data_IF_841121671864
#
_entry.id   IF_841121671864
#
_cell.length_a   1.000
_cell.length_b   1.000
_cell.length_c   1.000
_cell.angle_alpha   90.00
_cell.angle_beta   90.00
_cell.angle_gamma   90.00
#
_symmetry.space_group_name_H-M   'P 1'
#
loop_
_entity.id
_entity.type
_entity.pdbx_description
1 polymer ?
#
# COMPACT_ATOMS: atom_id res chain seq x y z
N UNK A 1 -51.76 -61.49 13.49
CA UNK A 1 -52.83 -60.39 12.85
C UNK A 1 -53.04 -60.42 11.31
N UNK A 2 -53.70 -60.78 10.06
CA UNK A 2 -54.00 -61.18 9.13
C UNK A 2 -53.26 -59.52 8.44
N UNK A 3 -53.54 -59.77 6.95
CA UNK A 3 -52.68 -58.90 6.19
C UNK A 3 -54.30 -58.08 5.84
N UNK A 4 -54.12 -56.95 5.50
CA UNK A 4 -54.92 -56.54 4.26
C UNK A 4 -54.14 -55.19 3.49
N UNK A 5 -54.31 -55.00 1.79
CA UNK A 5 -53.35 -53.70 0.93
C UNK A 5 -54.71 -52.53 0.95
N UNK A 6 -54.06 -51.43 0.21
CA UNK A 6 -54.93 -50.65 -0.41
C UNK A 6 -53.35 -49.89 -1.55
N UNK A 7 -53.29 -50.60 -2.70
CA UNK A 7 -52.74 -49.92 -3.55
C UNK A 7 -53.50 -48.84 -3.68
N UNK A 8 -52.69 -47.80 -4.43
CA UNK A 8 -53.52 -46.76 -5.49
C UNK A 8 -52.52 -46.18 -6.39
N UNK A 9 -52.27 -46.62 -7.77
CA UNK A 9 -51.24 -46.99 -8.93
C UNK A 9 -51.81 -45.30 -9.68
N UNK A 10 -51.59 -44.41 -9.79
CA UNK A 10 -51.18 -43.39 -11.02
C UNK A 10 -50.29 -43.31 -11.68
N UNK A 11 -50.52 -43.68 -12.97
CA UNK A 11 -49.23 -44.02 -13.54
C UNK A 11 -49.27 -42.77 -14.72
N UNK A 12 -47.78 -42.40 -15.36
CA UNK A 12 -47.86 -42.20 -16.58
C UNK A 12 -47.72 -40.82 -16.85
N UNK A 13 -46.61 -39.83 -17.33
CA UNK A 13 -46.29 -39.43 -18.56
C UNK A 13 -44.80 -39.21 -18.66
N UNK A 14 -44.24 -39.27 -19.98
CA UNK A 14 -43.29 -40.05 -20.12
C UNK A 14 -42.60 -39.25 -21.43
N UNK A 15 -41.64 -38.92 -21.71
CA UNK A 15 -41.14 -38.15 -22.68
C UNK A 15 -41.25 -36.83 -23.82
N UNK A 16 -40.44 -36.07 -24.21
CA UNK A 16 -39.13 -36.50 -24.57
C UNK A 16 -37.84 -35.12 -24.66
N UNK A 17 -36.77 -35.15 -24.36
CA UNK A 17 -35.66 -34.35 -24.71
C UNK A 17 -36.15 -33.43 -25.89
N UNK A 18 -35.37 -31.97 -25.53
CA UNK A 18 -34.62 -31.32 -26.59
C UNK A 18 -34.28 -29.79 -26.37
N UNK A 19 -33.31 -29.19 -26.03
CA UNK A 19 -32.88 -27.61 -26.36
C UNK A 19 -32.77 -26.91 -24.81
N UNK A 20 -31.67 -27.61 -24.01
CA UNK A 20 -30.38 -26.99 -24.15
C UNK A 20 -30.43 -25.52 -24.62
N UNK A 21 -30.29 -24.52 -23.60
CA UNK A 21 -30.07 -23.03 -23.34
C UNK A 21 -29.85 -22.91 -22.10
N UNK A 22 -28.58 -23.37 -21.67
CA UNK A 22 -27.22 -22.76 -22.19
C UNK A 22 -27.64 -21.42 -22.70
N UNK A 23 -28.70 -20.62 -21.39
CA UNK A 23 -28.13 -19.05 -20.78
C UNK A 23 -26.89 -18.73 -20.34
N UNK A 24 -26.03 -19.46 -20.93
CA UNK A 24 -24.55 -19.24 -20.17
C UNK A 24 -23.91 -17.31 -20.45
N UNK A 25 -23.94 -17.01 -19.47
CA UNK A 25 -22.83 -15.89 -19.53
C UNK A 25 -23.44 -14.56 -20.45
N UNK A 26 -24.95 -14.18 -19.92
CA UNK A 26 -24.43 -12.19 -19.65
C UNK A 26 -23.51 -12.03 -18.70
N UNK A 27 -22.37 -12.31 -19.02
CA UNK A 27 -20.61 -11.78 -18.37
C UNK A 27 -21.39 -10.23 -18.39
N UNK A 28 -22.02 -9.49 -17.80
CA UNK A 28 -21.98 -8.61 -17.16
C UNK A 28 -20.81 -8.09 -17.10
N UNK A 29 -19.66 -7.78 -18.14
CA UNK A 29 -18.63 -6.81 -18.13
C UNK A 29 -18.28 -5.83 -16.83
N UNK A 30 -18.72 -6.26 -15.63
CA UNK A 30 -18.96 -5.27 -14.68
C UNK A 30 -17.68 -4.47 -14.79
N UNK A 31 -17.95 -3.64 -14.20
CA UNK A 31 -17.04 -2.30 -14.21
C UNK A 31 -16.46 -2.37 -13.00
N UNK A 32 -16.31 -2.93 -12.12
CA UNK A 32 -15.88 -3.14 -10.70
C UNK A 32 -14.66 -3.44 -10.70
N UNK A 33 -13.49 -3.66 -9.49
CA UNK A 33 -12.25 -3.14 -9.42
C UNK A 33 -12.58 -4.83 -8.83
N UNK A 34 -11.14 -5.88 -9.32
CA UNK A 34 -10.81 -6.66 -9.12
C UNK A 34 -10.78 -7.06 -7.56
N UNK A 35 -11.15 -7.81 -6.91
CA UNK A 35 -10.29 -8.51 -5.25
C UNK A 35 -8.85 -9.04 -6.03
N UNK A 36 -7.84 -8.76 -5.53
CA UNK A 36 -6.76 -9.29 -5.69
C UNK A 36 -6.45 -10.38 -4.60
N UNK A 37 -6.98 -10.41 -3.63
CA UNK A 37 -6.92 -11.44 -2.61
C UNK A 37 -6.73 -12.84 -3.40
N UNK A 38 -5.92 -13.90 -2.78
CA UNK A 38 -6.16 -15.33 -3.46
C UNK A 38 -6.66 -15.64 -3.30
N UNK A 39 -7.42 -17.11 -4.54
CA UNK A 39 -8.72 -17.64 -4.37
C UNK A 39 -10.02 -16.75 -4.62
N UNK A 40 -9.48 -15.25 -4.39
CA UNK A 40 -11.20 -14.35 -4.56
C UNK A 40 -11.29 -13.98 -6.02
N UNK A 41 -12.57 -13.84 -6.57
CA UNK A 41 -12.73 -13.39 -7.95
C UNK A 41 -13.83 -12.82 -7.75
N UNK A 42 -14.64 -12.55 -6.78
CA UNK A 42 -15.17 -11.13 -6.62
C UNK A 42 -15.06 -9.67 -7.64
N UNK A 43 -15.99 -9.10 -8.28
CA UNK A 43 -15.80 -8.06 -8.69
C UNK A 43 -16.36 -6.92 -7.83
N UNK A 44 -16.07 -6.01 -7.53
CA UNK A 44 -16.72 -4.47 -6.58
C UNK A 44 -16.86 -3.55 -7.47
N UNK A 45 -17.77 -3.14 -7.31
CA UNK A 45 -17.89 -1.48 -8.14
C UNK A 45 -17.61 -0.16 -7.19
N UNK A 46 -17.93 -0.31 -5.85
CA UNK A 46 -17.59 0.47 -5.33
C UNK A 46 -16.56 0.46 -4.15
N UNK A 47 -15.73 1.52 -3.89
CA UNK A 47 -14.14 1.26 -3.02
C UNK A 47 -14.81 0.68 -1.47
N UNK A 48 -15.74 1.71 -1.15
CA UNK A 48 -16.20 0.74 0.12
C UNK A 48 -16.64 -0.29 0.48
N UNK A 49 -17.33 -1.00 -0.86
CA UNK A 49 -17.80 -2.12 -0.91
C UNK A 49 -16.53 -3.04 -0.48
N UNK A 50 -15.64 -2.61 -1.32
CA UNK A 50 -14.52 -3.48 -1.80
C UNK A 50 -13.46 -3.27 0.17
N UNK A 51 -13.59 -2.61 0.65
CA UNK A 51 -13.01 -2.74 1.97
C UNK A 51 -13.91 -3.35 3.02
N UNK A 52 -15.46 -3.03 2.89
CA UNK A 52 -15.74 -4.06 3.69
C UNK A 52 -15.89 -5.53 3.39
N UNK A 53 -16.03 -5.87 2.36
CA UNK A 53 -15.32 -7.45 1.22
C UNK A 53 -14.03 -7.56 2.06
N UNK A 54 -13.50 -6.65 2.02
CA UNK A 54 -11.91 -7.32 2.42
C UNK A 54 -11.62 -7.78 4.02
N UNK A 55 -12.66 -6.72 4.74
CA UNK A 55 -12.68 -7.13 6.44
C UNK A 55 -13.66 -8.37 6.71
N UNK A 56 -14.23 -8.48 5.79
CA UNK A 56 -15.18 -9.56 6.11
C UNK A 56 -14.86 -10.79 5.66
N UNK A 57 -14.23 -11.19 4.88
CA UNK A 57 -14.07 -12.15 3.83
C UNK A 57 -12.78 -12.51 3.89
N UNK A 58 -11.96 -11.50 4.42
CA UNK A 58 -10.49 -12.24 4.16
C UNK A 58 -9.69 -11.84 5.52
N UNK A 59 -9.91 -10.35 6.05
CA UNK A 59 -9.45 -10.00 7.30
C UNK A 59 -10.09 -10.51 8.56
N UNK A 60 -11.00 -11.39 8.62
CA UNK A 60 -11.53 -12.28 9.42
C UNK A 60 -10.88 -13.61 10.32
N UNK A 61 -10.26 -13.66 9.12
CA UNK A 61 -8.81 -14.69 9.47
C UNK A 61 -8.15 -14.55 10.89
N UNK A 62 -7.57 -15.11 11.97
CA UNK A 62 -6.63 -14.98 13.11
C UNK A 62 -4.77 -14.92 12.63
N UNK A 63 -4.93 -15.52 11.55
CA UNK A 63 -3.80 -15.55 10.82
C UNK A 63 -2.55 -14.75 10.86
N UNK A 64 -3.37 -12.70 10.32
CA UNK A 64 -3.17 -12.02 10.25
C UNK A 64 -1.93 -11.74 9.01
N UNK A 65 -2.10 -12.54 8.01
CA UNK A 65 -0.96 -12.52 7.07
C UNK A 65 -1.78 -12.07 5.78
N UNK A 66 -0.78 -11.25 4.81
CA UNK A 66 -1.66 -10.57 3.58
C UNK A 66 -1.73 -11.75 2.27
N UNK A 67 -2.57 -12.25 1.99
CA UNK A 67 -2.54 -13.14 0.79
C UNK A 67 -2.98 -12.30 -0.49
N UNK A 68 -2.72 -11.28 -0.78
CA UNK A 68 -2.90 -10.70 -1.93
C UNK A 68 -1.57 -11.44 -3.13
N UNK A 69 -2.09 -11.22 -4.15
CA UNK A 69 -1.33 -11.67 -5.13
C UNK A 69 -0.09 -11.27 -5.11
N UNK A 70 0.18 -10.57 -5.00
CA UNK A 70 1.78 -9.41 -5.33
C UNK A 70 2.43 -8.92 -3.75
N UNK A 71 1.77 -9.73 -3.32
CA UNK A 71 1.94 -9.45 -1.41
C UNK A 71 3.20 -10.30 -1.45
N UNK A 72 4.35 -9.81 -0.72
CA UNK A 72 5.28 -10.41 0.08
C UNK A 72 5.73 -10.00 1.45
N UNK A 73 4.88 -8.80 1.96
CA UNK A 73 4.98 -8.28 3.25
C UNK A 73 4.62 -8.62 4.61
N UNK A 74 3.72 -9.61 4.43
CA UNK A 74 3.02 -9.89 5.58
C UNK A 74 2.46 -11.89 5.36
N UNK A 75 3.88 -12.52 6.04
CA UNK A 75 3.43 -13.77 5.30
C UNK A 75 3.63 -14.62 7.08
N UNK A 76 3.42 -16.24 6.97
CA UNK A 76 3.42 -16.96 7.56
C UNK A 76 4.83 -16.67 8.47
N UNK A 77 5.84 -16.47 7.94
CA UNK A 77 7.01 -16.08 8.97
C UNK A 77 7.35 -14.40 9.58
N UNK A 78 6.44 -13.64 9.14
CA UNK A 78 6.46 -12.07 9.28
C UNK A 78 4.77 -12.09 9.46
N UNK A 79 4.30 -12.47 10.36
CA UNK A 79 2.56 -11.77 9.96
C UNK A 79 1.93 -10.61 10.80
N UNK A 80 1.17 -9.70 10.55
CA UNK A 80 0.58 -8.53 10.65
C UNK A 80 0.72 -8.48 12.29
N UNK A 81 1.21 -7.14 12.79
CA UNK A 81 0.95 -7.17 14.44
C UNK A 81 -0.69 -6.77 14.91
N UNK A 82 -0.94 -6.67 14.11
CA UNK A 82 -2.68 -6.34 14.21
C UNK A 82 -3.32 -6.04 13.26
N UNK A 83 -4.61 -6.51 13.06
CA UNK A 83 -5.49 -6.72 12.16
C UNK A 83 -5.97 -4.91 11.51
N UNK A 84 -5.81 -4.15 12.52
CA UNK A 84 -5.79 -2.47 11.83
C UNK A 84 -4.60 -2.33 11.05
N UNK A 85 -3.28 -3.16 11.37
CA UNK A 85 -2.38 -2.85 10.81
C UNK A 85 -2.14 -3.50 9.00
N UNK A 86 -2.90 -4.92 9.32
CA UNK A 86 -2.93 -5.34 8.09
C UNK A 86 -4.19 -5.10 7.32
N UNK A 87 -5.46 -4.48 7.47
CA UNK A 87 -6.31 -3.25 6.63
C UNK A 87 -5.43 -2.25 6.33
N UNK A 88 -4.61 -1.51 7.34
CA UNK A 88 -3.80 -0.40 6.50
C UNK A 88 -2.90 -0.85 5.23
N UNK A 89 -2.27 -2.09 5.07
CA UNK A 89 -1.42 -2.94 4.32
C UNK A 89 -2.51 -2.38 3.20
N UNK A 90 -3.09 -3.51 3.26
CA UNK A 90 -4.23 -3.95 2.06
C UNK A 90 -4.44 -2.70 1.12
N UNK A 91 -5.18 -1.78 1.97
CA UNK A 91 -5.31 -0.32 0.95
C UNK A 91 -4.47 0.13 0.25
N UNK A 92 -2.97 0.15 0.79
CA UNK A 92 -1.91 0.34 -0.68
C UNK A 92 -2.06 -0.26 -1.60
N UNK A 93 -2.67 -1.89 -1.55
CA UNK A 93 -2.62 -2.56 -3.26
C UNK A 93 -3.98 -1.83 -3.84
N UNK A 94 -4.69 -1.59 -3.31
CA UNK A 94 -5.65 -1.16 -4.17
C UNK A 94 -5.19 0.28 -4.96
N UNK A 95 -4.20 1.50 -4.05
CA UNK A 95 -3.45 2.56 -4.70
C UNK A 95 -2.67 1.85 -5.76
N UNK A 96 -2.06 0.89 -5.46
CA UNK A 96 -0.99 0.89 -6.73
C UNK A 96 -1.70 0.00 -8.04
N UNK A 97 -3.13 -0.69 -7.77
CA UNK A 97 -4.03 -1.04 -8.83
C UNK A 97 -4.17 0.24 -9.95
N UNK A 98 -4.40 1.44 -9.01
CA UNK A 98 -4.39 2.87 -9.89
C UNK A 98 -3.04 3.48 -10.77
N UNK A 99 -2.28 2.69 -10.12
CA UNK A 99 -0.54 2.90 -10.50
C UNK A 99 -0.49 1.89 -11.32
N UNK A 100 -0.71 1.76 -12.50
CA UNK A 100 0.13 0.54 -13.45
C UNK A 100 1.33 0.05 -12.97
N UNK A 101 1.64 -1.33 -12.97
CA UNK A 101 2.96 -2.61 -12.12
C UNK A 101 3.95 -2.61 -13.11
N UNK A 102 5.11 -1.37 -12.32
CA UNK A 102 6.04 -1.71 -12.60
C UNK A 102 7.33 -3.14 -11.98
N UNK A 103 7.20 -4.31 -12.23
CA UNK A 103 7.69 -5.12 -11.67
C UNK A 103 9.54 -4.98 -11.40
N UNK A 104 9.32 -4.63 -9.68
CA UNK A 104 10.58 -4.41 -9.26
C UNK A 104 10.49 -4.84 -7.90
N UNK A 105 11.04 -6.02 -7.18
CA UNK A 105 10.88 -6.31 -5.70
C UNK A 105 11.69 -5.44 -4.71
N UNK A 106 11.24 -4.18 -4.40
CA UNK A 106 11.98 -3.38 -3.51
C UNK A 106 11.36 -3.56 -1.61
N UNK A 107 12.19 -3.70 -0.94
CA UNK A 107 12.33 -4.03 0.19
C UNK A 107 12.05 -2.82 0.96
N UNK A 108 12.03 -2.84 2.13
CA UNK A 108 11.56 -2.14 3.10
C UNK A 108 11.25 -0.66 2.85
N UNK A 109 9.86 -0.39 3.21
CA UNK A 109 9.83 1.00 3.63
C UNK A 109 9.06 1.00 4.90
N UNK A 110 10.23 1.66 5.50
CA UNK A 110 9.41 2.32 6.91
C UNK A 110 8.20 3.13 6.79
N UNK A 111 7.04 3.05 6.83
CA UNK A 111 5.68 3.73 7.08
C UNK A 111 5.89 4.01 8.70
N UNK A 112 6.63 5.05 9.71
CA UNK A 112 6.31 5.65 10.67
C UNK A 112 5.24 6.50 10.74
N UNK A 113 3.75 6.35 10.48
CA UNK A 113 3.07 7.08 10.98
C UNK A 113 3.17 7.86 12.49
N UNK A 114 3.49 9.18 12.81
CA UNK A 114 3.39 9.86 14.17
C UNK A 114 2.07 10.96 13.99
N UNK A 115 1.13 10.30 14.81
CA UNK A 115 0.06 10.80 15.34
C UNK A 115 -0.10 11.83 16.16
N UNK A 116 -1.12 13.29 15.43
CA UNK A 116 -1.21 13.76 16.43
C UNK A 116 -1.48 14.26 18.05
N UNK A 117 -0.60 14.88 18.64
CA UNK A 117 -1.46 15.40 20.21
C UNK A 117 -0.92 16.45 20.29
N UNK A 118 -2.11 17.50 19.74
CA UNK A 118 -2.40 18.87 20.40
C UNK A 118 -1.99 19.04 22.24
N UNK A 119 -1.16 19.92 22.87
CA UNK A 119 -1.88 20.19 23.64
C UNK A 119 -0.62 21.50 24.00
N UNK A 120 -0.76 22.83 23.57
CA UNK A 120 -0.56 24.32 24.17
C UNK A 120 -0.56 24.45 25.33
N UNK A 121 0.49 24.98 26.15
CA UNK A 121 -0.21 26.32 27.08
C UNK A 121 0.66 27.49 26.45
N UNK A 122 0.15 28.62 26.47
CA UNK A 122 0.29 30.11 26.23
C UNK A 122 0.58 30.55 27.70
N UNK A 123 2.16 30.86 27.35
CA UNK A 123 2.76 31.93 28.28
C UNK A 123 4.11 32.75 27.78
N UNK A 124 3.77 33.96 27.06
CA UNK A 124 4.72 34.91 26.84
C UNK A 124 6.43 34.98 27.09
N UNK A 125 7.25 35.54 25.98
CA UNK A 125 8.23 35.20 26.42
C UNK A 125 9.16 35.98 24.97
N UNK A 126 9.91 36.82 24.83
CA UNK A 126 10.60 37.13 23.93
C UNK A 126 11.69 36.37 23.98
N UNK A 127 11.84 35.49 23.24
CA UNK A 127 13.10 35.11 22.52
C UNK A 127 13.27 34.49 21.40
N UNK A 128 14.41 34.95 20.16
CA UNK A 128 15.02 34.50 19.53
C UNK A 128 14.05 33.46 18.86
N UNK A 129 13.46 33.23 17.79
CA UNK A 129 12.70 31.76 16.92
C UNK A 129 14.21 31.29 16.68
N UNK A 130 14.24 30.08 17.03
CA UNK A 130 14.70 29.37 15.89
C UNK A 130 14.62 28.66 15.00
N UNK A 131 15.53 29.30 13.71
CA UNK A 131 15.59 28.97 12.46
C UNK A 131 14.88 27.52 12.00
N UNK A 132 14.95 26.69 12.56
CA UNK A 132 14.21 25.21 12.75
C UNK A 132 12.60 24.89 11.81
N UNK A 133 11.62 25.58 11.97
CA UNK A 133 10.26 25.94 11.51
C UNK A 133 9.68 26.12 10.09
N UNK A 134 10.90 26.19 9.73
CA UNK A 134 10.54 27.02 7.89
C UNK A 134 10.94 26.22 6.94
N UNK A 135 11.12 24.95 7.17
CA UNK A 135 11.55 23.99 6.14
C UNK A 135 10.50 22.38 6.81
N UNK A 136 9.33 23.06 6.55
CA UNK A 136 7.89 22.52 6.50
C UNK A 136 7.93 21.83 5.36
N UNK A 137 7.19 20.38 5.07
CA UNK A 137 6.62 19.85 3.99
C UNK A 137 7.80 19.54 3.03
N UNK A 138 7.60 19.38 2.08
CA UNK A 138 8.54 18.87 0.73
C UNK A 138 9.96 19.52 0.84
N UNK A 139 10.61 20.84 0.83
CA UNK A 139 11.74 20.91 0.99
C UNK A 139 12.39 19.88 1.88
N UNK A 140 11.71 19.80 3.00
CA UNK A 140 12.33 18.49 4.54
C UNK A 140 12.59 17.57 3.71
N UNK A 141 11.28 16.70 3.62
CA UNK A 141 11.66 15.71 2.94
C UNK A 141 12.93 15.29 1.62
N UNK A 142 12.73 16.56 0.67
CA UNK A 142 13.82 16.42 -0.07
C UNK A 142 14.99 16.13 0.68
N UNK A 143 15.38 16.89 1.59
CA UNK A 143 16.60 17.42 1.93
C UNK A 143 17.61 16.22 2.70
N UNK A 144 16.39 15.16 3.17
CA UNK A 144 16.70 13.98 4.17
C UNK A 144 16.92 12.90 2.96
N UNK A 145 16.17 13.07 1.66
CA UNK A 145 16.06 11.86 1.09
C UNK A 145 18.03 12.18 0.29
N UNK A 146 17.61 12.91 -0.15
CA UNK A 146 19.35 13.63 -1.02
C UNK A 146 20.15 13.27 0.14
N UNK A 147 20.19 13.38 1.38
CA UNK A 147 21.41 13.44 2.23
C UNK A 147 21.42 11.83 2.60
N UNK A 148 20.23 10.99 2.33
CA UNK A 148 20.49 9.71 2.74
C UNK A 148 20.67 8.95 1.29
N UNK A 149 20.82 9.84 0.21
CA UNK A 149 20.86 9.10 -1.13
C UNK A 149 22.46 9.17 -1.26
N UNK A 150 23.20 10.66 -0.86
CA UNK A 150 24.23 11.08 -1.04
C UNK A 150 25.23 10.52 0.06
N UNK A 151 24.67 9.22 1.47
CA UNK A 151 25.50 8.52 1.83
C UNK A 151 25.55 6.98 1.54
N UNK A 152 25.26 6.60 0.09
CA UNK A 152 25.45 5.46 -0.62
C UNK A 152 25.99 5.37 -1.41
N UNK A 153 27.40 5.37 -1.84
CA UNK A 153 28.44 5.37 -2.60
C UNK A 153 28.20 4.52 -4.16
N UNK A 154 27.02 3.83 -4.02
CA UNK A 154 26.40 3.68 -5.50
C UNK A 154 25.50 4.34 -6.08
N UNK A 155 24.83 5.73 -5.88
CA UNK A 155 24.24 6.84 -5.88
C UNK A 155 25.11 8.31 -5.77
N UNK A 156 26.31 8.01 -5.83
CA UNK A 156 27.48 9.53 -6.04
C UNK A 156 27.63 9.66 -7.44
N UNK A 157 27.87 8.64 -8.52
CA UNK A 157 28.08 8.71 -9.66
C UNK A 157 26.55 9.65 -10.17
N UNK A 158 25.47 9.54 -9.96
CA UNK A 158 24.02 10.20 -10.11
C UNK A 158 23.91 11.48 -9.55
N UNK A 159 24.30 11.45 -8.29
CA UNK A 159 24.41 12.65 -7.66
C UNK A 159 25.61 13.94 -7.99
N UNK A 160 26.44 13.60 -8.62
CA UNK A 160 27.49 14.27 -9.12
C UNK A 160 27.32 15.00 -10.29
N UNK A 161 26.01 14.60 -10.90
CA UNK A 161 26.20 15.43 -12.19
C UNK A 161 25.05 16.52 -11.78
N UNK A 162 25.16 16.90 -10.35
CA UNK A 162 24.22 17.92 -9.64
C UNK A 162 24.80 18.42 -8.89
N UNK A 163 26.37 18.23 -8.84
CA UNK A 163 27.22 18.86 -7.73
C UNK A 163 27.20 20.55 -7.96
N UNK A 164 26.91 21.25 -9.49
CA UNK A 164 27.34 22.57 -9.61
C UNK A 164 25.75 23.34 -9.28
N UNK A 165 24.64 22.84 -9.63
CA UNK A 165 23.42 23.11 -9.05
C UNK A 165 22.78 23.02 -7.10
N UNK A 166 23.52 22.03 -6.87
CA UNK A 166 23.38 21.97 -5.22
C UNK A 166 24.51 22.82 -4.78
N UNK A 167 25.70 23.23 -5.23
CA UNK A 167 26.66 24.28 -4.62
C UNK A 167 25.90 25.63 -4.82
N UNK A 168 25.31 25.88 -6.09
CA UNK A 168 24.02 26.93 -5.95
C UNK A 168 23.08 27.29 -4.73
N UNK A 169 22.79 26.44 -4.55
CA UNK A 169 21.64 26.22 -4.00
C UNK A 169 22.32 26.19 -2.00
N UNK A 170 23.52 25.70 -2.46
CA UNK A 170 24.49 25.76 -0.65
C UNK A 170 24.79 27.38 -0.59
N UNK A 171 24.64 28.18 -1.47
CA UNK A 171 24.63 29.38 -1.45
C UNK A 171 23.34 30.27 -0.78
N UNK A 172 22.56 29.94 -0.34
CA UNK A 172 21.40 29.45 0.14
C UNK A 172 21.21 30.10 1.19
N UNK A 173 21.20 30.67 1.98
CA UNK A 173 21.16 31.07 3.56
C UNK A 173 20.23 30.12 4.25
N UNK A 174 19.49 29.63 3.85
CA UNK A 174 18.29 28.85 4.86
C UNK A 174 18.71 27.03 4.25
N UNK A 175 19.44 26.94 3.12
CA UNK A 175 19.49 25.40 3.08
C UNK A 175 21.18 25.23 2.98
N UNK A 176 21.98 26.10 3.09
CA UNK A 176 23.51 25.95 3.43
C UNK A 176 24.07 24.58 4.15
N UNK A 177 23.51 24.95 4.97
CA UNK A 177 23.53 23.67 6.57
C UNK A 177 23.47 22.30 5.93
N UNK A 178 22.06 22.32 5.21
CA UNK A 178 21.41 20.98 4.69
C UNK A 178 22.27 20.30 3.59
N UNK A 179 22.29 21.32 2.31
CA UNK A 179 23.04 20.82 0.99
C UNK A 179 24.46 20.79 1.80
N UNK A 180 25.55 21.48 2.54
CA UNK A 180 26.59 21.84 3.00
C UNK A 180 26.63 20.21 3.52
N UNK A 181 26.16 19.52 4.22
CA UNK A 181 26.36 18.54 4.73
C UNK A 181 26.23 17.53 3.34
N UNK A 182 24.78 17.35 2.60
CA UNK A 182 25.28 16.53 1.76
C UNK A 182 26.22 16.64 0.67
N UNK A 183 26.80 17.89 -0.06
CA UNK A 183 28.12 18.36 -0.29
C UNK A 183 29.68 17.27 0.14
N UNK A 184 29.30 17.48 1.05
CA UNK A 184 30.39 16.73 2.09
C UNK A 184 30.13 15.50 2.08
N UNK A 185 29.38 14.38 2.13
CA UNK A 185 29.00 13.47 1.94
C UNK A 185 29.22 12.43 0.55
N UNK A 186 29.25 13.79 -0.41
CA UNK A 186 29.25 13.28 -1.98
C UNK A 186 30.68 13.54 -2.30
N UNK A 187 31.36 14.40 -1.65
CA UNK A 187 33.12 14.47 -1.78
C UNK A 187 33.95 13.51 -1.33
N UNK A 188 34.55 12.56 -1.69
CA UNK A 188 34.60 11.88 -1.44
C UNK A 188 36.08 12.31 -0.66
N UNK A 189 36.08 11.94 0.17
CA UNK A 189 37.60 12.23 1.04
C UNK A 189 38.52 11.60 0.13
N UNK A 190 39.49 12.51 -0.18
CA UNK A 190 40.49 12.10 -0.56
C UNK A 190 42.18 11.41 0.16
N UNK A 191 41.80 10.49 0.71
CA UNK A 191 42.77 9.58 1.79
C UNK A 191 43.91 9.99 0.57
N UNK A 192 45.13 11.00 1.37
CA UNK A 192 46.41 11.76 1.10
C UNK A 192 46.96 10.10 1.77
#
# INVERSE_FOLDING_TARGET
>A
MFWMRAKLISSHATYPSGMANDAQSAVAVGSGTPCGWTNCSQRIEAAEALHRHLAEAHLNDTTMICKWRTCSKYTESSPAPSKAALMRHVRLHEQQIKSTPSNKPLGHIYQHSSSLSQSAPSHGGVQSVPSHLELLGIPLTASVLLRNLATAQQNHAVLMQYEDELTVLAGHPRLEKTVGTILSELRPMKFV
#
